data_IF_106275384661
#
_entry.id   IF_106275384661
#
_cell.length_a   1.000
_cell.length_b   1.000
_cell.length_c   1.000
_cell.angle_alpha   90.00
_cell.angle_beta   90.00
_cell.angle_gamma   90.00
#
_symmetry.space_group_name_H-M   'P 1'
#
loop_
_entity.id
_entity.type
_entity.pdbx_description
1 polymer ?
#
# COMPACT_ATOMS: atom_id res chain seq x y z
N UNK A 1 34.25 44.04 7.43
CA UNK A 1 33.17 45.00 6.53
C UNK A 1 31.84 44.88 7.37
N UNK A 2 31.30 46.06 8.29
CA UNK A 2 30.71 46.40 9.07
C UNK A 2 29.32 47.01 8.04
N UNK A 3 28.13 46.87 7.57
CA UNK A 3 27.39 47.30 6.81
C UNK A 3 27.64 47.27 5.27
N UNK A 4 28.18 46.56 4.79
CA UNK A 4 28.20 47.04 2.96
C UNK A 4 27.85 46.02 2.40
N UNK A 5 27.22 45.93 1.25
CA UNK A 5 26.74 45.09 0.38
C UNK A 5 27.80 44.40 -0.39
N UNK A 6 28.31 43.17 -0.38
CA UNK A 6 29.41 42.87 -1.56
C UNK A 6 28.35 42.57 -2.80
N UNK A 7 28.28 43.30 -4.13
CA UNK A 7 27.47 43.49 -5.52
C UNK A 7 28.64 42.95 -5.83
N UNK A 8 28.84 41.90 -6.79
CA UNK A 8 29.89 41.08 -7.95
C UNK A 8 28.53 41.19 -8.65
N UNK A 9 29.09 42.06 -9.73
CA UNK A 9 28.23 41.85 -11.15
C UNK A 9 28.57 41.32 -12.20
N UNK A 10 29.92 40.54 -12.14
CA UNK A 10 30.67 39.37 -13.00
C UNK A 10 31.54 39.47 -12.67
N UNK A 11 32.11 38.44 -11.77
CA UNK A 11 33.16 37.83 -11.53
C UNK A 11 33.20 36.47 -10.55
N UNK A 12 33.87 35.55 -10.26
CA UNK A 12 34.01 34.18 -9.69
C UNK A 12 34.93 35.53 -8.44
N UNK A 13 34.74 34.87 -6.94
CA UNK A 13 35.71 34.87 -6.23
C UNK A 13 36.36 33.90 -6.14
N UNK A 14 37.56 33.87 -7.03
CA UNK A 14 38.22 32.62 -7.37
C UNK A 14 39.69 33.36 -6.73
N UNK A 15 39.72 32.97 -5.24
CA UNK A 15 40.79 33.24 -4.22
C UNK A 15 40.99 31.69 -3.97
N UNK A 16 42.54 30.95 -3.82
CA UNK A 16 42.30 29.32 -3.14
C UNK A 16 42.62 29.50 -1.83
N UNK A 17 42.03 30.38 -1.47
CA UNK A 17 41.76 30.12 0.27
C UNK A 17 40.73 29.72 0.65
N UNK A 18 40.39 28.55 1.12
CA UNK A 18 39.08 28.61 1.90
C UNK A 18 38.50 30.09 2.84
N UNK A 19 37.16 29.93 2.49
CA UNK A 19 36.62 31.32 3.52
C UNK A 19 35.95 30.45 5.44
N UNK A 20 37.30 30.68 5.86
CA UNK A 20 37.37 30.46 6.91
C UNK A 20 36.69 30.97 7.92
N UNK A 21 35.14 30.69 8.19
CA UNK A 21 34.77 31.47 9.23
C UNK A 21 34.27 32.42 9.26
N UNK A 22 33.40 32.83 7.83
CA UNK A 22 32.55 34.34 7.72
C UNK A 22 31.12 33.55 7.92
N UNK A 23 30.66 34.35 8.92
CA UNK A 23 28.74 33.85 9.19
C UNK A 23 28.16 34.95 8.11
N UNK A 24 27.03 34.58 7.83
CA UNK A 24 26.05 35.51 7.17
C UNK A 24 24.91 35.61 8.34
N UNK A 25 24.67 36.77 8.84
CA UNK A 25 23.75 36.77 9.83
C UNK A 25 22.34 37.40 9.30
N UNK A 26 22.68 37.02 8.07
CA UNK A 26 21.17 37.46 7.05
C UNK A 26 20.35 36.62 6.36
N UNK A 27 19.32 36.67 5.57
CA UNK A 27 18.67 35.63 4.70
C UNK A 27 19.61 36.09 3.30
N UNK A 28 20.55 34.56 2.71
CA UNK A 28 21.20 34.72 1.45
C UNK A 28 20.42 34.42 0.26
N UNK A 29 19.58 35.54 -0.14
CA UNK A 29 18.81 35.63 -1.49
C UNK A 29 20.08 35.39 -2.78
N UNK A 30 19.34 33.97 -3.35
CA UNK A 30 20.11 33.59 -5.01
C UNK A 30 19.26 33.92 -5.80
N UNK A 31 18.95 35.48 -6.24
CA UNK A 31 18.16 35.78 -7.38
C UNK A 31 18.49 35.14 -8.93
N UNK A 32 18.00 34.59 -9.77
CA UNK A 32 18.35 33.88 -10.98
C UNK A 32 16.98 33.45 -11.51
N UNK A 33 17.46 32.99 -13.06
CA UNK A 33 16.34 32.48 -13.74
C UNK A 33 16.46 31.12 -13.59
N UNK A 34 17.32 30.24 -12.98
CA UNK A 34 17.89 28.94 -12.75
C UNK A 34 18.66 29.25 -11.01
N UNK A 35 18.14 29.64 -10.10
CA UNK A 35 19.44 29.51 -9.02
C UNK A 35 19.40 28.46 -8.47
N UNK A 36 20.93 28.24 -7.97
CA UNK A 36 21.28 27.50 -7.40
C UNK A 36 22.71 27.22 -6.50
N UNK A 37 22.99 26.35 -5.44
CA UNK A 37 23.62 26.04 -4.53
C UNK A 37 24.69 25.09 -4.80
N UNK A 38 26.14 24.95 -5.36
CA UNK A 38 26.75 23.75 -5.65
C UNK A 38 27.83 23.85 -4.56
N UNK A 39 27.26 22.70 -4.14
CA UNK A 39 28.64 22.05 -2.65
C UNK A 39 29.21 20.56 -4.11
N UNK A 40 30.25 21.09 -3.75
CA UNK A 40 31.91 20.12 -4.82
C UNK A 40 32.40 19.67 -3.30
N UNK A 41 33.26 18.53 -3.23
CA UNK A 41 34.00 17.35 -2.38
C UNK A 41 33.82 16.39 -2.25
N UNK A 42 34.63 15.66 -1.33
CA UNK A 42 34.54 14.52 -1.17
C UNK A 42 33.62 14.53 -0.14
N UNK A 43 32.13 14.34 -0.11
CA UNK A 43 30.92 14.26 0.89
C UNK A 43 30.72 15.71 1.15
N UNK A 44 29.99 16.31 0.08
CA UNK A 44 29.77 17.77 0.82
C UNK A 44 28.22 17.30 1.41
N UNK A 45 27.80 18.61 2.50
CA UNK A 45 26.84 18.31 3.42
C UNK A 45 26.60 20.13 3.82
N UNK A 46 25.20 19.60 4.14
CA UNK A 46 24.65 20.97 4.63
C UNK A 46 23.92 21.02 5.76
N UNK A 47 24.35 22.03 7.17
CA UNK A 47 23.93 21.51 7.99
C UNK A 47 22.73 22.50 8.70
N UNK A 48 21.44 21.60 9.47
CA UNK A 48 20.43 22.96 9.97
C UNK A 48 20.44 22.93 10.99
N UNK A 49 20.85 23.99 11.88
CA UNK A 49 21.08 23.80 12.97
C UNK A 49 22.53 22.95 13.53
N UNK A 50 22.37 22.40 14.89
CA UNK A 50 23.06 21.90 15.56
C UNK A 50 23.06 20.16 15.22
N UNK A 51 21.91 20.01 14.53
CA UNK A 51 21.59 18.69 14.56
C UNK A 51 21.35 17.40 13.36
N UNK A 52 20.63 18.64 12.45
CA UNK A 52 20.43 18.00 10.83
C UNK A 52 21.20 18.12 10.00
N UNK A 53 21.69 17.19 9.24
CA UNK A 53 22.91 17.37 8.28
C UNK A 53 22.24 16.80 7.10
N UNK A 54 21.94 17.45 6.02
CA UNK A 54 21.94 16.95 4.66
C UNK A 54 23.48 16.51 3.88
N UNK A 55 23.34 15.29 3.24
CA UNK A 55 25.07 14.91 2.45
C UNK A 55 24.58 14.18 1.39
N UNK A 56 25.54 14.31 0.24
CA UNK A 56 25.93 13.56 -0.73
C UNK A 56 27.43 12.07 -0.36
N UNK A 57 26.94 11.37 0.75
CA UNK A 57 28.03 10.29 0.54
C UNK A 57 27.36 9.59 -0.63
N UNK A 58 28.91 9.03 -1.58
CA UNK A 58 28.55 7.96 -2.51
C UNK A 58 27.51 7.82 -3.18
N UNK A 59 27.11 9.31 -3.87
CA UNK A 59 25.82 9.68 -4.72
C UNK A 59 24.36 9.51 -3.79
N UNK A 60 24.22 9.13 -3.11
CA UNK A 60 23.33 9.09 -1.80
C UNK A 60 22.48 10.20 -0.96
N UNK A 61 21.49 10.94 -1.74
CA UNK A 61 21.03 12.12 -0.48
C UNK A 61 20.72 11.53 0.32
N UNK A 62 21.20 11.56 2.03
CA UNK A 62 21.07 11.16 3.17
C UNK A 62 20.91 12.63 4.19
N UNK A 63 20.28 12.23 4.93
CA UNK A 63 19.49 12.72 5.58
C UNK A 63 19.72 12.15 7.04
N UNK A 64 20.54 13.26 8.42
CA UNK A 64 21.33 12.63 9.20
C UNK A 64 20.50 14.02 10.60
N UNK A 65 20.26 13.13 11.78
CA UNK A 65 19.77 14.15 13.04
C UNK A 65 21.21 13.00 13.78
N UNK A 66 22.13 14.32 14.53
CA UNK A 66 22.80 13.92 15.64
C UNK A 66 23.70 12.87 14.89
N UNK A 67 23.93 12.74 13.82
CA UNK A 67 25.20 11.66 13.30
C UNK A 67 24.45 10.23 13.08
N UNK A 68 22.87 10.21 13.43
CA UNK A 68 22.44 8.96 13.13
C UNK A 68 21.53 9.18 11.84
N UNK A 69 21.65 8.24 11.28
CA UNK A 69 21.16 8.36 9.75
C UNK A 69 19.65 8.35 9.81
N UNK A 70 18.83 8.99 9.14
CA UNK A 70 17.61 8.95 9.41
C UNK A 70 16.93 8.52 8.21
N UNK A 71 17.10 9.09 6.63
CA UNK A 71 16.19 8.61 5.42
C UNK A 71 17.65 8.91 4.38
N UNK A 72 17.74 8.39 3.29
CA UNK A 72 18.47 8.26 2.09
C UNK A 72 17.43 8.16 0.76
N UNK A 73 17.51 8.82 0.08
CA UNK A 73 17.26 8.82 -1.72
C UNK A 73 18.64 7.69 -1.95
N UNK A 74 18.23 6.58 -3.09
CA UNK A 74 19.78 5.90 -3.09
C UNK A 74 19.65 6.62 -4.78
N UNK A 75 20.60 6.86 -5.37
CA UNK A 75 21.11 7.22 -6.75
C UNK A 75 21.29 5.86 -7.56
N UNK A 76 21.39 4.82 -6.72
CA UNK A 76 21.06 3.27 -7.41
C UNK A 76 20.49 3.04 -9.00
N UNK A 77 20.69 2.52 -9.54
CA UNK A 77 20.01 1.55 -10.82
C UNK A 77 18.31 1.30 -9.53
N UNK A 78 18.03 1.09 -8.96
CA UNK A 78 17.10 0.68 -8.13
C UNK A 78 16.33 1.77 -7.47
N UNK A 79 16.93 3.03 -7.14
CA UNK A 79 15.76 4.35 -6.96
C UNK A 79 15.41 4.24 -5.86
N UNK A 80 15.86 3.71 -4.49
CA UNK A 80 15.23 3.32 -3.30
C UNK A 80 15.11 4.03 -2.51
N UNK A 81 14.30 4.53 -1.74
CA UNK A 81 14.23 5.51 -0.56
C UNK A 81 13.69 4.79 0.97
N UNK A 82 14.50 5.10 1.44
CA UNK A 82 15.07 4.39 3.24
C UNK A 82 15.05 5.24 3.99
N UNK A 83 14.11 4.52 5.18
CA UNK A 83 13.23 5.71 6.42
C UNK A 83 13.82 4.64 7.49
N UNK A 84 14.58 5.27 8.70
CA UNK A 84 14.64 4.36 9.76
C UNK A 84 13.52 4.37 11.03
N UNK A 85 12.36 4.78 10.34
CA UNK A 85 10.82 4.73 11.16
C UNK A 85 9.96 4.17 10.71
N UNK A 86 8.92 4.69 10.49
CA UNK A 86 7.66 4.57 9.85
C UNK A 86 7.22 5.63 8.86
N UNK A 87 6.69 5.40 7.96
CA UNK A 87 6.28 5.97 6.89
C UNK A 87 4.77 6.27 7.15
N UNK A 88 4.86 7.94 7.93
CA UNK A 88 3.58 8.20 8.34
C UNK A 88 2.75 8.76 7.68
N UNK A 89 1.44 8.59 6.92
CA UNK A 89 0.35 9.27 5.98
C UNK A 89 -0.82 9.98 6.31
N UNK A 90 -0.76 11.39 5.93
CA UNK A 90 -2.49 11.64 6.72
C UNK A 90 -3.52 10.93 5.79
N UNK A 91 -4.42 10.81 7.17
CA UNK A 91 -5.50 9.86 6.85
C UNK A 91 -7.12 10.60 7.45
N UNK A 92 -7.10 11.35 8.18
CA UNK A 92 -8.24 12.52 8.65
C UNK A 92 -8.99 12.80 7.79
N UNK A 93 -10.29 11.98 8.34
CA UNK A 93 -11.54 12.28 7.61
C UNK A 93 -12.17 13.40 7.36
N UNK A 94 -11.65 14.37 8.51
CA UNK A 94 -12.41 15.34 8.49
C UNK A 94 -11.11 16.41 7.04
N UNK A 95 -10.87 16.11 6.27
CA UNK A 95 -10.21 16.46 4.94
C UNK A 95 -10.55 15.74 3.71
N UNK A 96 -10.97 14.78 4.19
CA UNK A 96 -11.44 13.94 3.15
C UNK A 96 -12.95 14.34 2.80
N UNK A 97 -13.25 14.55 1.28
CA UNK A 97 -14.65 14.18 0.48
C UNK A 97 -14.75 12.83 0.25
N UNK A 98 -16.17 12.14 1.25
CA UNK A 98 -16.29 10.94 1.03
C UNK A 98 -17.07 11.07 -0.21
N UNK A 99 -16.84 10.24 -1.59
CA UNK A 99 -17.44 9.97 -2.94
C UNK A 99 -18.35 8.13 -2.47
N UNK A 100 -18.66 7.61 -1.50
CA UNK A 100 -19.42 6.30 -1.51
C UNK A 100 -18.65 5.59 -0.86
N UNK A 101 -18.96 4.12 -0.79
CA UNK A 101 -18.12 2.76 -0.64
C UNK A 101 -17.83 2.39 -1.56
N UNK A 102 -16.89 1.27 -1.19
CA UNK A 102 -15.94 0.32 -2.37
C UNK A 102 -16.88 -0.71 -2.64
N UNK A 103 -17.02 -0.96 -3.94
CA UNK A 103 -18.20 -2.26 -3.82
C UNK A 103 -17.37 -3.20 -4.86
N UNK A 104 -17.33 -4.73 -4.77
CA UNK A 104 -17.47 -5.88 -5.34
C UNK A 104 -15.42 -5.39 -5.62
N UNK A 105 -14.73 -5.35 -4.80
CA UNK A 105 -13.18 -5.40 -4.79
C UNK A 105 -12.77 -6.98 -4.87
N UNK A 106 -13.40 -7.65 -4.37
CA UNK A 106 -12.57 -9.67 -4.31
C UNK A 106 -12.40 -9.53 -5.55
N UNK A 107 -13.74 -9.61 -6.52
CA UNK A 107 -14.23 -10.16 -7.96
C UNK A 107 -13.10 -8.76 -8.74
N UNK A 108 -12.60 -8.04 -8.64
CA UNK A 108 -11.73 -7.20 -9.40
C UNK A 108 -10.54 -7.62 -8.93
N UNK A 109 -10.34 -7.85 -7.44
CA UNK A 109 -8.65 -8.28 -7.70
C UNK A 109 -8.26 -9.69 -7.64
N UNK A 110 -9.17 -10.79 -7.68
CA UNK A 110 -9.00 -12.27 -8.35
C UNK A 110 -8.75 -11.76 -9.90
N UNK A 111 -9.04 -10.80 -10.59
CA UNK A 111 -8.60 -10.44 -12.28
C UNK A 111 -7.09 -9.92 -11.95
N UNK A 112 -6.64 -9.73 -11.28
CA UNK A 112 -5.22 -9.72 -10.56
C UNK A 112 -4.13 -10.34 -10.58
N UNK A 113 -3.03 -10.50 -11.67
CA UNK A 113 -1.81 -11.27 -11.47
C UNK A 113 -0.41 -10.68 -10.53
N UNK A 114 -0.69 -11.73 -9.58
CA UNK A 114 0.85 -11.11 -8.74
C UNK A 114 1.68 -12.03 -9.50
N UNK A 115 3.00 -11.45 -9.54
CA UNK A 115 3.70 -11.98 -10.14
C UNK A 115 5.70 -11.67 -9.56
N UNK A 116 6.65 -12.41 -9.85
CA UNK A 116 8.07 -11.91 -9.52
C UNK A 116 8.80 -11.69 -10.97
N UNK A 117 9.31 -10.45 -10.76
CA UNK A 117 10.33 -9.45 -11.56
C UNK A 117 11.34 -8.84 -11.12
N UNK A 118 11.89 -8.58 -12.02
CA UNK A 118 13.26 -7.81 -11.75
C UNK A 118 13.14 -6.46 -12.69
N UNK A 119 13.86 -5.54 -12.52
CA UNK A 119 13.86 -4.15 -13.48
C UNK A 119 14.86 -4.50 -14.55
N UNK A 120 14.57 -4.42 -15.75
CA UNK A 120 15.50 -4.65 -17.32
C UNK A 120 16.92 -3.88 -16.98
N UNK A 121 16.73 -2.92 -16.18
CA UNK A 121 18.14 -1.82 -16.03
C UNK A 121 18.86 -2.27 -14.31
N UNK A 122 18.73 -2.90 -13.46
CA UNK A 122 18.74 -3.49 -12.92
C UNK A 122 20.01 -4.81 -12.58
N UNK A 123 20.99 -4.29 -12.45
CA UNK A 123 22.88 -4.93 -12.98
C UNK A 123 22.71 -6.50 -12.17
N UNK A 124 22.39 -6.32 -10.83
CA UNK A 124 21.85 -7.38 -9.90
C UNK A 124 20.61 -8.44 -10.37
N UNK A 125 19.90 -7.99 -10.83
CA UNK A 125 18.95 -8.49 -11.63
C UNK A 125 17.94 -9.07 -10.36
N UNK A 126 17.49 -8.38 -9.43
CA UNK A 126 16.73 -8.36 -7.95
C UNK A 126 15.40 -8.68 -7.89
N UNK A 127 15.20 -9.97 -7.45
CA UNK A 127 13.78 -10.01 -7.71
C UNK A 127 12.87 -9.62 -6.74
N UNK A 128 11.78 -9.19 -7.01
CA UNK A 128 10.80 -8.23 -6.60
C UNK A 128 9.72 -9.06 -6.78
N UNK A 129 8.22 -8.75 -6.18
CA UNK A 129 7.08 -9.09 -6.36
C UNK A 129 6.44 -8.17 -6.12
N UNK A 130 5.42 -8.14 -7.69
CA UNK A 130 3.96 -6.67 -7.57
C UNK A 130 3.45 -7.21 -8.32
N UNK A 131 2.78 -6.18 -9.20
CA UNK A 131 1.52 -5.91 -9.85
C UNK A 131 2.15 -5.26 -11.42
N UNK A 132 0.89 -5.73 -12.43
CA UNK A 132 1.06 -4.78 -13.37
C UNK A 132 0.27 -3.26 -13.41
N UNK A 133 0.95 -2.40 -13.64
CA UNK A 133 -0.08 -1.08 -13.49
C UNK A 133 -0.97 -0.81 -14.87
N UNK A 134 -0.91 -1.72 -15.95
CA UNK A 134 -1.24 -1.33 -16.81
C UNK A 134 -2.97 -2.63 -16.57
N UNK A 135 -2.65 -3.93 -15.33
CA UNK A 135 -3.60 -3.99 -15.05
C UNK A 135 -4.49 -3.73 -14.04
N UNK A 136 -3.67 -3.02 -13.14
CA UNK A 136 -4.30 -2.17 -12.12
C UNK A 136 -5.31 -1.19 -12.72
N UNK A 137 -4.97 -0.49 -13.52
CA UNK A 137 -5.47 1.08 -14.00
C UNK A 137 -7.27 0.28 -14.68
N UNK A 138 -7.60 -0.81 -14.72
CA UNK A 138 -8.58 -1.50 -15.26
C UNK A 138 -9.42 -1.79 -14.71
N UNK A 139 -9.05 -1.86 -13.41
CA UNK A 139 -9.94 -2.33 -11.84
C UNK A 139 -9.87 -0.95 -11.12
N UNK A 140 -9.22 -0.61 -10.98
CA UNK A 140 -8.84 0.87 -10.00
C UNK A 140 -7.37 1.66 -10.54
N UNK A 141 -8.30 2.62 -11.50
CA UNK A 141 -7.43 3.45 -11.85
C UNK A 141 -7.15 4.47 -10.86
N UNK A 142 -7.47 5.25 -9.65
CA UNK A 142 -7.03 5.62 -8.84
C UNK A 142 -6.16 5.62 -8.02
N UNK A 143 -5.88 4.19 -8.12
CA UNK A 143 -3.92 3.88 -7.51
C UNK A 143 -3.09 4.06 -8.48
N UNK A 144 -3.38 4.23 -10.06
CA UNK A 144 -2.02 4.57 -10.95
C UNK A 144 -1.94 6.03 -11.52
N UNK A 145 -0.46 6.39 -11.35
CA UNK A 145 -0.30 7.35 -11.74
C UNK A 145 0.63 7.30 -13.09
N UNK A 146 0.56 8.17 -14.27
CA UNK A 146 1.26 8.51 -15.29
C UNK A 146 2.29 9.51 -14.92
N UNK A 147 3.67 8.84 -15.38
CA UNK A 147 4.84 9.76 -15.23
C UNK A 147 4.94 10.67 -16.26
N UNK A 148 6.03 11.67 -16.15
CA UNK A 148 6.02 12.74 -17.59
C UNK A 148 6.74 11.72 -18.38
N UNK A 149 7.47 10.81 -18.61
CA UNK A 149 8.00 9.85 -19.57
C UNK A 149 7.15 8.87 -19.76
N UNK A 150 5.75 9.09 -19.51
CA UNK A 150 4.77 8.21 -20.13
C UNK A 150 4.92 6.97 -19.75
N UNK A 151 5.53 6.39 -18.85
CA UNK A 151 5.57 5.26 -17.87
C UNK A 151 4.21 5.06 -17.00
N UNK A 152 3.84 4.25 -16.16
CA UNK A 152 3.01 4.05 -15.02
C UNK A 152 3.86 3.89 -13.69
N UNK A 153 3.29 4.69 -12.44
CA UNK A 153 3.38 3.96 -11.33
C UNK A 153 1.93 3.55 -10.66
N UNK A 154 2.39 2.83 -9.44
CA UNK A 154 1.56 2.78 -8.65
C UNK A 154 1.49 3.09 -6.99
N UNK A 155 0.57 3.61 -6.16
CA UNK A 155 0.63 4.01 -4.85
C UNK A 155 0.01 2.51 -4.09
N UNK A 156 1.37 1.38 -3.75
CA UNK A 156 1.14 -0.17 -2.89
C UNK A 156 0.67 0.47 -2.19
N UNK A 157 0.70 1.69 -1.32
CA UNK A 157 0.52 1.75 0.64
C UNK A 157 -1.21 1.84 0.61
N UNK A 158 -1.85 3.16 -0.47
CA UNK A 158 -3.05 2.83 -0.67
C UNK A 158 -3.79 1.90 -1.00
N UNK A 159 -3.31 0.71 -1.48
CA UNK A 159 -4.20 -0.69 -2.23
C UNK A 159 -3.77 -1.89 -0.73
N UNK A 160 -3.66 -1.46 0.05
CA UNK A 160 -3.65 -2.35 1.50
C UNK A 160 -5.11 -1.87 1.89
N UNK A 161 -5.85 -1.12 1.74
CA UNK A 161 -7.28 -0.10 1.92
C UNK A 161 -8.37 -1.67 0.98
N UNK A 162 -7.57 -1.52 -0.13
CA UNK A 162 -8.17 -2.87 -1.12
C UNK A 162 -8.48 -4.32 -0.19
N UNK A 163 -6.99 -4.99 0.20
CA UNK A 163 -6.91 -6.14 1.18
C UNK A 163 -7.52 -6.02 2.34
N UNK A 164 -7.76 -5.12 3.24
CA UNK A 164 -9.18 -4.67 3.96
C UNK A 164 -10.65 -5.02 3.48
N UNK A 165 -10.99 -4.47 2.74
CA UNK A 165 -12.09 -4.43 1.87
C UNK A 165 -12.51 -6.06 1.48
N UNK A 166 -11.33 -6.97 0.77
CA UNK A 166 -11.34 -8.26 0.21
C UNK A 166 -11.80 -8.96 1.04
N UNK A 167 -10.88 -9.09 2.54
CA UNK A 167 -11.51 -9.74 3.55
C UNK A 167 -12.31 -9.27 4.24
N UNK A 168 -12.92 -8.16 4.13
CA UNK A 168 -14.85 -7.94 4.65
C UNK A 168 -15.46 -8.60 3.57
N UNK A 169 -15.48 -8.55 2.37
CA UNK A 169 -16.38 -9.23 1.23
C UNK A 169 -16.25 -10.63 1.56
N UNK A 170 -15.11 -11.35 1.56
CA UNK A 170 -14.79 -13.17 2.31
C UNK A 170 -15.73 -13.06 3.66
N UNK A 171 -15.28 -12.32 4.59
CA UNK A 171 -15.57 -12.82 5.94
C UNK A 171 -17.35 -12.86 5.89
N UNK A 172 -18.23 -11.60 5.15
CA UNK A 172 -19.53 -12.06 4.73
C UNK A 172 -20.11 -13.12 4.12
N UNK A 173 -19.10 -13.47 3.21
CA UNK A 173 -19.36 -14.51 2.34
C UNK A 173 -19.72 -15.93 3.44
N UNK A 174 -18.69 -15.95 3.60
CA UNK A 174 -18.14 -17.15 4.59
C UNK A 174 -19.62 -17.17 5.81
N UNK A 175 -19.46 -16.52 6.14
CA UNK A 175 -20.88 -16.04 7.38
C UNK A 175 -22.24 -16.40 6.68
N UNK A 176 -22.39 -16.07 5.44
CA UNK A 176 -23.41 -16.65 4.44
C UNK A 176 -23.94 -18.12 4.25
N UNK A 177 -22.52 -18.68 4.28
CA UNK A 177 -21.95 -20.12 3.69
C UNK A 177 -22.75 -20.84 5.08
N UNK A 178 -21.94 -20.82 6.16
CA UNK A 178 -22.50 -21.24 7.25
C UNK A 178 -23.72 -21.18 7.83
N UNK A 179 -24.31 -20.43 7.42
CA UNK A 179 -25.51 -19.55 7.74
C UNK A 179 -26.44 -20.74 6.89
N UNK A 180 -26.63 -20.99 5.76
CA UNK A 180 -26.97 -21.92 4.81
C UNK A 180 -26.86 -23.10 5.11
N UNK A 181 -25.50 -23.44 5.08
CA UNK A 181 -25.14 -24.79 5.74
C UNK A 181 -25.91 -25.43 7.12
N UNK A 182 -26.31 -24.58 8.20
CA UNK A 182 -27.21 -24.93 9.72
C UNK A 182 -28.47 -24.77 9.09
N UNK A 183 -29.05 -23.76 8.32
CA UNK A 183 -30.35 -24.18 7.65
C UNK A 183 -30.91 -25.10 6.81
N UNK A 184 -29.57 -25.93 6.74
CA UNK A 184 -29.89 -27.27 5.38
C UNK A 184 -30.00 -28.44 6.49
N UNK A 185 -28.86 -28.31 7.44
CA UNK A 185 -28.96 -29.57 8.44
C UNK A 185 -30.25 -29.26 9.10
N UNK A 186 -30.74 -28.57 9.67
CA UNK A 186 -32.26 -28.13 10.42
C UNK A 186 -33.31 -29.11 9.61
N UNK A 187 -33.00 -28.46 8.21
CA UNK A 187 -34.04 -28.84 7.31
C UNK A 187 -34.08 -30.49 7.08
N UNK A 188 -32.76 -31.16 6.90
CA UNK A 188 -32.25 -32.69 6.86
C UNK A 188 -32.98 -33.07 8.06
N UNK A 189 -33.12 -32.60 9.19
CA UNK A 189 -33.19 -33.17 10.72
C UNK A 189 -34.40 -33.31 10.66
N UNK A 190 -35.19 -32.63 10.26
CA UNK A 190 -36.70 -32.38 10.31
C UNK A 190 -37.35 -33.18 9.08
N UNK A 191 -36.65 -33.33 8.44
CA UNK A 191 -37.48 -34.36 7.03
C UNK A 191 -37.02 -35.60 7.58
N UNK A 192 -35.54 -36.01 8.06
CA UNK A 192 -35.64 -37.61 8.75
C UNK A 192 -36.68 -38.19 9.56
N UNK A 193 -36.90 -37.09 11.08
CA UNK A 193 -38.46 -36.48 11.93
C UNK A 193 -39.64 -37.18 11.24
N UNK A 194 -39.96 -36.48 10.30
CA UNK A 194 -41.22 -36.69 9.73
C UNK A 194 -41.36 -38.22 8.49
N UNK A 195 -40.07 -38.44 8.11
CA UNK A 195 -39.90 -40.07 7.57
C UNK A 195 -40.23 -41.13 8.66
N UNK A 196 -39.66 -40.96 9.60
CA UNK A 196 -39.70 -42.00 10.80
C UNK A 196 -41.23 -41.80 11.36
N UNK A 197 -41.77 -40.86 11.30
CA UNK A 197 -43.24 -40.74 11.62
C UNK A 197 -43.99 -41.22 10.55
N UNK A 198 -43.56 -41.22 9.88
CA UNK A 198 -44.79 -41.63 8.28
C UNK A 198 -44.43 -43.31 8.22
N UNK A 199 -43.31 -43.69 8.59
CA UNK A 199 -42.81 -45.02 8.78
C UNK A 199 -43.14 -45.71 9.63
N UNK A 200 -43.68 -45.25 10.58
CA UNK A 200 -44.25 -45.92 12.04
C UNK A 200 -46.10 -46.08 11.73
N UNK A 201 -46.61 -44.87 11.24
CA UNK A 201 -48.11 -44.94 10.22
C UNK A 201 -48.10 -45.97 9.64
N UNK A 202 -47.47 -45.95 9.09
CA UNK A 202 -47.25 -47.22 8.20
C UNK A 202 -47.56 -48.65 8.41
N UNK A 203 -46.88 -48.68 9.44
CA UNK A 203 -46.79 -49.81 10.16
C UNK A 203 -47.73 -50.17 11.06
N UNK A 204 -48.53 -49.71 11.59
CA UNK A 204 -49.66 -49.46 12.55
C UNK A 204 -51.10 -49.49 11.68
N UNK A 205 -50.84 -48.93 10.31
CA UNK A 205 -51.85 -49.42 9.51
C UNK A 205 -51.91 -50.64 8.67
N UNK A 206 -50.95 -51.06 8.54
CA UNK A 206 -50.48 -52.60 8.13
C UNK A 206 -50.83 -53.53 8.95
N UNK A 207 -50.57 -53.35 10.79
CA UNK A 207 -50.78 -54.09 11.49
C UNK A 207 -52.41 -54.09 11.62
N UNK A 208 -53.33 -53.17 11.48
CA UNK A 208 -54.94 -53.05 11.53
C UNK A 208 -55.83 -53.62 10.25
N UNK A 209 -54.88 -53.39 9.27
CA UNK A 209 -55.04 -54.40 8.04
C UNK A 209 -55.26 -55.56 8.53
N UNK A 210 -54.38 -56.20 8.66
CA UNK A 210 -53.76 -57.90 8.78
C UNK A 210 -55.10 -57.89 10.21
N UNK A 211 -55.05 -57.32 11.01
CA UNK A 211 -56.39 -57.48 12.35
C UNK A 211 -57.66 -57.69 11.55
N UNK A 212 -58.50 -56.93 10.61
CA UNK A 212 -59.44 -56.88 10.27
C UNK A 212 -59.38 -58.05 8.86
N UNK A 213 -58.31 -58.48 8.45
CA UNK A 213 -58.32 -59.63 7.45
C UNK A 213 -58.42 -60.56 8.24
N UNK A 214 -57.58 -61.10 9.36
CA UNK A 214 -57.55 -62.42 10.48
C UNK A 214 -59.02 -62.37 10.88
N UNK A 215 -59.64 -61.04 11.31
CA UNK A 215 -61.22 -61.19 11.95
C UNK A 215 -62.82 -61.39 10.79
N UNK A 216 -62.26 -61.65 9.61
CA UNK A 216 -63.03 -61.89 8.95
C UNK A 216 -63.39 -63.62 8.35
N UNK A 217 -62.96 -64.39 9.23
CA UNK A 217 -62.30 -65.55 8.76
C UNK A 217 -62.93 -66.79 9.87
N UNK A 218 -63.96 -65.84 10.67
CA UNK A 218 -64.77 -67.21 11.70
C UNK A 218 -65.95 -67.17 11.04
#
# INVERSE_FOLDING_TARGET
>A
FSGGTLSLTKGSISGGSSWNGGTITGNLTISKSSPGIALSGSGPYMWFGSYWKLTVPSNDYCFYYNNDLRAYLSYSSSGNMWVKGSLVQGSDIRKKNLMGDLEDVLAKMMALSVFRYSYKNDPDATVRIGLSAQQVIQYFPEFVFTEPDGYYSMDYASMSALAIKGIQEISKRSMMIENLVKVRKDWELTKDQQIKHLQETVIRLQNEIDELKGGTAA
#
